data_IF_100438703999
#
_entry.id   IF_100438703999
#
_cell.length_a   1.000
_cell.length_b   1.000
_cell.length_c   1.000
_cell.angle_alpha   90.00
_cell.angle_beta   90.00
_cell.angle_gamma   90.00
#
_symmetry.space_group_name_H-M   'P 1'
#
loop_
_entity.id
_entity.type
_entity.pdbx_description
1 polymer ?
#
# COMPACT_ATOMS: atom_id res chain seq x y z
N UNK A 1 22.85 -12.75 24.35
CA UNK A 1 22.77 -11.58 23.35
C UNK A 1 20.85 -11.40 22.93
N UNK A 2 20.05 -10.51 23.59
CA UNK A 2 18.80 -10.63 23.06
C UNK A 2 18.73 -9.96 21.82
N UNK A 3 18.38 -10.78 20.40
CA UNK A 3 18.16 -10.37 19.34
C UNK A 3 16.36 -9.58 19.61
N UNK A 4 16.57 -8.37 19.17
CA UNK A 4 14.97 -8.31 18.84
C UNK A 4 14.91 -8.46 18.02
N UNK A 5 13.99 -9.02 17.35
CA UNK A 5 12.92 -9.75 16.20
C UNK A 5 12.40 -8.21 15.48
N UNK A 6 13.14 -8.34 14.39
CA UNK A 6 12.60 -7.08 13.24
C UNK A 6 11.34 -6.78 13.18
N UNK A 7 11.25 -5.45 13.29
CA UNK A 7 9.57 -5.15 13.15
C UNK A 7 9.58 -5.27 11.85
N UNK A 8 8.59 -6.05 11.53
CA UNK A 8 7.80 -6.23 9.79
C UNK A 8 7.52 -4.52 9.48
N UNK A 9 8.22 -3.34 9.63
CA UNK A 9 7.95 -2.15 8.99
C UNK A 9 7.50 -1.87 7.20
N UNK A 10 6.49 -1.90 7.06
CA UNK A 10 6.04 -2.20 5.37
C UNK A 10 5.64 -0.20 5.02
N UNK A 11 6.40 0.42 4.86
CA UNK A 11 6.25 1.87 4.23
C UNK A 11 4.99 2.06 2.66
N UNK A 12 3.71 2.42 3.40
CA UNK A 12 3.14 2.59 2.29
C UNK A 12 3.19 3.76 1.45
N UNK A 13 2.94 4.37 0.26
CA UNK A 13 3.21 5.23 -0.55
C UNK A 13 2.36 5.22 -1.58
N UNK A 14 0.77 6.89 -1.20
CA UNK A 14 -0.40 6.71 -2.35
C UNK A 14 0.47 7.66 -3.53
N UNK A 15 0.74 7.30 -4.56
CA UNK A 15 1.05 8.13 -5.90
C UNK A 15 -0.34 8.55 -6.67
N UNK A 16 0.04 9.45 -7.60
CA UNK A 16 -1.08 9.55 -8.44
C UNK A 16 -1.17 8.76 -9.87
N UNK A 17 0.38 7.48 -9.51
CA UNK A 17 -0.16 6.65 -10.83
C UNK A 17 -0.25 5.09 -9.49
N UNK A 18 -0.16 5.07 -8.28
CA UNK A 18 -0.95 3.96 -8.13
C UNK A 18 -0.33 3.84 -6.13
N UNK A 19 -0.15 2.79 -5.81
CA UNK A 19 0.06 2.52 -4.32
C UNK A 19 1.90 1.85 -4.39
N UNK A 20 2.69 2.35 -3.82
CA UNK A 20 3.78 1.86 -3.67
C UNK A 20 3.46 1.25 -2.37
N UNK A 21 4.25 -0.04 -2.51
CA UNK A 21 5.22 -0.60 -1.06
C UNK A 21 6.61 -0.80 -1.20
N UNK A 22 7.11 -0.37 0.24
CA UNK A 22 8.49 -0.99 0.54
C UNK A 22 8.65 -1.68 1.93
N UNK A 23 9.21 -2.89 1.70
CA UNK A 23 10.13 -3.60 2.72
C UNK A 23 11.57 -3.15 2.96
N UNK A 24 11.70 -2.51 3.71
CA UNK A 24 12.84 -1.89 4.02
C UNK A 24 14.12 -2.86 4.37
N UNK A 25 13.02 -4.18 5.26
CA UNK A 25 14.31 -5.39 5.77
C UNK A 25 14.83 -6.28 4.52
N UNK A 26 14.68 -6.01 3.21
CA UNK A 26 14.67 -6.81 2.18
C UNK A 26 15.11 -6.28 0.88
N UNK A 27 15.07 -4.99 0.89
CA UNK A 27 15.17 -3.46 -0.39
C UNK A 27 14.54 -4.06 -1.26
N UNK A 28 13.00 -4.42 -0.88
CA UNK A 28 11.99 -4.65 -1.68
C UNK A 28 10.96 -3.33 -1.98
N UNK A 29 10.69 -3.07 -3.41
CA UNK A 29 9.39 -2.63 -3.74
C UNK A 29 8.64 -3.45 -4.74
N UNK A 30 7.26 -2.61 -4.24
CA UNK A 30 5.93 -3.48 -4.93
C UNK A 30 5.13 -2.42 -5.22
N UNK A 31 4.82 -2.40 -6.54
CA UNK A 31 3.58 -1.05 -7.00
C UNK A 31 2.55 -1.89 -7.90
N UNK A 32 1.33 -1.20 -7.02
CA UNK A 32 -0.24 -1.78 -7.35
C UNK A 32 -0.76 -0.36 -7.98
N UNK A 33 -1.78 -0.30 -8.84
CA UNK A 33 -2.14 0.18 -9.80
C UNK A 33 -3.49 -0.62 -10.68
N UNK A 34 -4.39 0.11 -11.28
CA UNK A 34 -5.56 0.13 -11.88
C UNK A 34 -5.24 -0.76 -12.90
N UNK A 35 -5.88 -1.80 -13.57
CA UNK A 35 -5.17 -2.43 -14.65
C UNK A 35 -6.42 -3.05 -15.39
N UNK A 36 -7.08 -2.22 -16.12
CA UNK A 36 -8.34 -2.36 -17.07
C UNK A 36 -9.70 -2.75 -15.44
N UNK A 37 -10.31 -3.79 -15.90
CA UNK A 37 -11.52 -4.14 -15.31
C UNK A 37 -11.31 -5.33 -14.34
N UNK A 38 -10.23 -5.52 -14.26
CA UNK A 38 -9.35 -6.78 -13.43
C UNK A 38 -9.76 -6.77 -12.28
N UNK A 39 -10.52 -7.44 -11.81
CA UNK A 39 -11.04 -7.67 -10.19
C UNK A 39 -9.23 -7.87 -9.40
N UNK A 40 -9.52 -7.37 -7.98
CA UNK A 40 -8.62 -7.43 -7.17
C UNK A 40 -7.14 -5.95 -7.83
N UNK A 41 -7.56 -5.11 -8.59
CA UNK A 41 -7.02 -4.08 -8.40
C UNK A 41 -7.34 -2.78 -8.45
N UNK A 42 -6.43 -1.45 -8.41
CA UNK A 42 -7.04 -0.17 -7.10
C UNK A 42 -8.57 0.26 -8.44
N UNK A 43 -9.85 0.83 -7.80
CA UNK A 43 -10.39 1.41 -8.12
C UNK A 43 -10.29 2.63 -9.02
N UNK A 44 -9.01 3.24 -8.92
CA UNK A 44 -8.73 4.14 -9.57
C UNK A 44 -6.92 4.28 -9.65
N UNK A 45 -6.24 4.80 -10.49
CA UNK A 45 -4.79 4.87 -10.62
C UNK A 45 -4.24 6.17 -9.43
N UNK A 46 -4.61 7.27 -8.91
CA UNK A 46 -4.60 8.31 -8.00
C UNK A 46 -5.08 7.88 -6.68
N UNK A 47 -3.67 7.92 -5.85
CA UNK A 47 -4.17 7.54 -4.26
C UNK A 47 -4.33 8.64 -3.28
N UNK A 48 -5.14 9.10 -3.01
CA UNK A 48 -5.03 10.23 -2.19
C UNK A 48 -4.82 10.09 -0.76
N UNK A 49 -5.26 9.20 0.14
CA UNK A 49 -5.07 8.91 1.67
C UNK A 49 -5.30 7.06 2.01
N UNK A 50 -4.52 6.96 2.69
CA UNK A 50 -4.38 5.98 2.90
C UNK A 50 -4.69 5.77 4.97
N UNK A 51 -5.12 4.82 5.71
CA UNK A 51 -5.49 4.75 6.48
C UNK A 51 -5.00 3.74 7.20
N UNK A 52 -4.16 3.08 8.56
CA UNK A 52 -3.88 1.79 8.67
C UNK A 52 -5.13 1.55 10.01
N UNK A 53 -5.83 0.69 10.26
CA UNK A 53 -6.82 0.45 10.91
C UNK A 53 -6.17 -0.68 12.10
N UNK A 54 -6.94 -0.98 13.25
CA UNK A 54 -6.18 -1.54 14.65
C UNK A 54 -6.02 -3.14 13.98
N UNK A 55 -6.59 -3.73 13.16
CA UNK A 55 -6.22 -4.90 12.76
C UNK A 55 -4.79 -4.95 11.61
N UNK A 56 -4.48 -3.82 11.42
CA UNK A 56 -3.48 -3.63 10.52
C UNK A 56 -4.14 -3.55 8.76
N UNK A 57 -5.25 -3.78 8.21
CA UNK A 57 -5.28 -3.51 7.15
C UNK A 57 -5.15 -2.06 6.92
N UNK A 58 -4.71 -2.21 5.48
CA UNK A 58 -4.61 -0.45 4.84
C UNK A 58 -5.60 -0.50 3.80
N UNK A 59 -6.62 1.01 4.29
CA UNK A 59 -8.10 1.34 3.75
C UNK A 59 -7.08 2.39 2.81
N UNK A 60 -7.47 2.40 1.68
CA UNK A 60 -7.18 3.25 -0.03
C UNK A 60 -7.89 3.89 -0.38
N UNK A 61 -8.03 5.09 0.29
CA UNK A 61 -8.92 6.38 -0.51
C UNK A 61 -8.61 6.88 -1.83
N UNK A 62 -9.28 6.31 -2.99
CA UNK A 62 -8.39 6.60 -4.71
C UNK A 62 -9.51 7.96 -5.05
N UNK A 63 -9.12 9.13 -5.93
CA UNK A 63 -9.70 10.28 -5.73
C UNK A 63 -11.00 9.64 -6.79
N UNK A 64 -11.30 9.34 -8.13
CA UNK A 64 -12.87 8.69 -7.93
C UNK A 64 -13.40 7.16 -8.19
N UNK A 65 -12.46 6.53 -7.30
CA UNK A 65 -12.71 5.16 -6.84
C UNK A 65 -13.17 4.82 -5.70
N UNK A 66 -13.46 6.10 -4.76
CA UNK A 66 -13.75 5.88 -3.37
C UNK A 66 -12.48 4.84 -3.06
N UNK A 67 -12.97 3.92 -1.88
CA UNK A 67 -12.50 2.76 -0.61
C UNK A 67 -12.74 1.63 -1.09
#
# INVERSE_FOLDING_TARGET
MISKSPRNIIIWVGTFRGLDCYDPTIDKWEHYTRYGDSPNTLSHHSVLSLHKDMQGNIWVGTYYGGV
#
